data_IF_955656020706
#
_entry.id   IF_955656020706
#
_cell.length_a   1.000
_cell.length_b   1.000
_cell.length_c   1.000
_cell.angle_alpha   90.00
_cell.angle_beta   90.00
_cell.angle_gamma   90.00
#
_symmetry.space_group_name_H-M   'P 1'
#
loop_
_entity.id
_entity.type
_entity.pdbx_description
1 polymer ?
#
# COMPACT_ATOMS: atom_id res chain seq x y z
N UNK A 1 16.32 5.55 -10.12
CA UNK A 1 15.14 4.21 -10.13
C UNK A 1 15.12 3.84 -11.52
N UNK A 2 14.90 4.38 -12.73
CA UNK A 2 14.91 3.50 -13.76
C UNK A 2 15.90 2.99 -14.28
N UNK A 3 17.15 4.08 -14.60
CA UNK A 3 18.39 3.49 -14.90
C UNK A 3 19.14 1.91 -14.62
N UNK A 4 18.90 2.35 -13.17
CA UNK A 4 19.34 1.42 -12.24
C UNK A 4 18.73 -0.54 -11.93
N UNK A 5 17.08 0.04 -12.56
CA UNK A 5 16.43 -0.99 -12.40
C UNK A 5 16.43 -1.39 -13.81
N UNK A 6 16.35 -0.50 -15.01
CA UNK A 6 16.89 -0.94 -16.34
C UNK A 6 18.60 -1.73 -16.51
N UNK A 7 19.77 -1.70 -15.79
CA UNK A 7 20.66 -2.10 -15.54
C UNK A 7 20.71 -3.69 -15.05
N UNK A 8 19.79 -3.11 -13.93
CA UNK A 8 19.68 -4.72 -13.49
C UNK A 8 18.53 -6.10 -14.13
N UNK A 9 17.81 -5.61 -14.97
CA UNK A 9 16.66 -6.35 -15.79
C UNK A 9 17.51 -7.05 -17.01
N UNK A 10 18.71 -5.75 -17.22
CA UNK A 10 19.54 -6.41 -19.03
C UNK A 10 20.32 -7.75 -18.14
N UNK A 11 21.00 -7.98 -16.79
CA UNK A 11 21.10 -9.13 -16.32
C UNK A 11 20.37 -10.21 -16.44
N UNK A 12 19.62 -10.17 -16.21
CA UNK A 12 18.47 -11.71 -15.97
C UNK A 12 17.08 -11.92 -16.86
N UNK A 13 17.08 -10.74 -18.28
CA UNK A 13 16.17 -10.60 -18.91
C UNK A 13 16.80 -11.83 -20.19
N UNK A 14 16.13 -12.98 -20.54
CA UNK A 14 16.35 -13.58 -21.36
C UNK A 14 15.54 -13.33 -22.43
N UNK A 15 14.67 -12.84 -22.81
CA UNK A 15 14.09 -11.98 -24.12
C UNK A 15 13.79 -10.76 -24.32
N UNK A 16 14.47 -9.99 -25.14
CA UNK A 16 13.83 -8.38 -25.45
C UNK A 16 12.73 -8.15 -25.91
N UNK A 17 11.68 -8.99 -26.34
CA UNK A 17 10.38 -8.86 -26.82
C UNK A 17 9.54 -8.47 -26.32
N UNK A 18 9.80 -7.00 -26.39
CA UNK A 18 8.49 -6.17 -25.38
C UNK A 18 6.93 -6.40 -26.06
N UNK A 19 6.16 -7.12 -25.77
CA UNK A 19 4.75 -7.43 -26.35
C UNK A 19 3.72 -6.11 -25.79
N UNK A 20 2.69 -5.94 -26.58
CA UNK A 20 2.12 -4.84 -26.38
C UNK A 20 1.13 -4.91 -25.15
N UNK A 21 0.98 -5.99 -24.86
CA UNK A 21 0.38 -6.31 -23.36
C UNK A 21 1.14 -6.06 -21.97
N UNK A 22 2.55 -6.91 -22.52
CA UNK A 22 3.45 -6.00 -21.48
C UNK A 22 3.41 -4.43 -21.11
N UNK A 23 3.80 -3.78 -22.15
CA UNK A 23 3.15 -2.10 -22.09
C UNK A 23 2.57 -1.43 -21.55
N UNK A 24 0.99 -2.35 -21.86
CA UNK A 24 -0.10 -1.55 -21.49
C UNK A 24 -0.03 -1.99 -19.94
N UNK A 25 0.14 -3.36 -19.40
CA UNK A 25 0.04 -3.47 -17.97
C UNK A 25 1.05 -2.67 -17.21
N UNK A 26 2.53 -2.15 -17.85
CA UNK A 26 4.09 -1.32 -17.46
C UNK A 26 2.76 -0.13 -17.25
N UNK A 27 2.22 0.16 -17.98
CA UNK A 27 1.71 1.68 -18.04
C UNK A 27 0.71 1.74 -16.98
N UNK A 28 -0.25 0.68 -16.98
CA UNK A 28 -1.10 0.87 -16.16
C UNK A 28 -0.79 0.84 -14.39
N UNK A 29 0.12 0.25 -14.40
CA UNK A 29 0.77 -0.23 -13.00
C UNK A 29 1.54 1.59 -12.74
N UNK A 30 2.15 1.67 -13.56
CA UNK A 30 2.70 2.83 -13.19
C UNK A 30 1.91 4.32 -12.99
N UNK A 31 1.20 4.58 -14.05
CA UNK A 31 0.14 5.58 -13.96
C UNK A 31 -0.79 5.16 -12.75
N UNK A 32 -1.64 4.78 -12.94
CA UNK A 32 -2.59 4.13 -12.04
C UNK A 32 -2.53 3.66 -10.64
N UNK A 33 -1.99 3.20 -10.90
CA UNK A 33 -1.57 2.23 -9.18
C UNK A 33 -0.51 2.62 -8.21
N UNK A 34 0.90 3.19 -9.08
CA UNK A 34 1.54 4.24 -8.53
C UNK A 34 1.54 5.43 -8.41
N UNK A 35 1.31 6.11 -9.48
CA UNK A 35 1.05 7.97 -9.65
C UNK A 35 -0.36 8.17 -8.90
N UNK A 36 -1.31 7.61 -8.60
CA UNK A 36 -2.56 7.78 -8.10
C UNK A 36 -2.46 7.92 -6.80
N UNK A 37 -1.96 6.78 -6.35
CA UNK A 37 -1.42 6.14 -5.00
C UNK A 37 -0.81 7.07 -4.45
N UNK A 38 0.62 7.47 -5.27
CA UNK A 38 1.13 8.72 -4.38
C UNK A 38 0.82 9.98 -4.45
N UNK A 39 -0.38 10.36 -5.53
CA UNK A 39 -0.83 11.43 -5.64
C UNK A 39 -1.93 11.41 -4.31
N UNK A 40 -2.72 10.66 -4.13
CA UNK A 40 -3.55 10.68 -2.79
C UNK A 40 -3.00 10.70 -1.55
N UNK A 41 -1.73 10.00 -0.91
CA UNK A 41 -0.63 10.03 0.04
C UNK A 41 -0.16 11.93 -0.01
N UNK A 42 -0.27 12.09 -1.20
CA UNK A 42 0.83 13.59 -1.26
C UNK A 42 -0.09 14.53 -0.66
N UNK A 43 -1.36 14.23 -1.23
CA UNK A 43 -2.97 14.88 -1.07
C UNK A 43 -3.39 15.10 0.43
N UNK A 44 -3.33 13.93 1.05
CA UNK A 44 -3.64 13.33 2.39
C UNK A 44 -2.61 13.85 3.59
N UNK A 45 -1.66 14.04 3.10
CA UNK A 45 -0.59 13.99 4.19
C UNK A 45 -0.50 15.63 4.56
N UNK A 46 -1.33 16.73 3.94
CA UNK A 46 -1.72 17.82 4.19
C UNK A 46 -2.30 17.80 5.45
N UNK A 47 -3.14 16.99 5.49
CA UNK A 47 -4.72 17.25 6.47
C UNK A 47 -4.51 16.13 7.52
N UNK A 48 -3.44 15.26 7.34
CA UNK A 48 -3.75 13.95 8.43
C UNK A 48 -2.26 14.32 9.01
N UNK A 49 -2.18 13.74 10.96
CA UNK A 49 -0.84 14.30 11.52
C UNK A 49 0.30 13.05 11.07
N UNK A 50 1.49 12.87 11.05
CA UNK A 50 2.57 12.50 10.75
C UNK A 50 2.16 11.01 11.18
N UNK A 51 1.78 10.94 11.92
CA UNK A 51 1.62 9.42 12.95
C UNK A 51 0.86 8.40 11.91
N UNK A 52 -0.60 9.36 11.49
CA UNK A 52 -1.50 8.57 11.08
C UNK A 52 -1.13 8.01 9.59
N UNK A 53 -0.38 8.85 9.13
CA UNK A 53 -0.47 8.53 7.53
C UNK A 53 0.83 7.21 7.40
N UNK A 54 1.70 7.16 8.53
CA UNK A 54 2.22 5.74 9.02
C UNK A 54 1.02 4.89 8.94
N UNK A 55 0.72 4.95 9.98
CA UNK A 55 -0.93 3.95 10.12
C UNK A 55 -1.44 3.31 8.83
N UNK A 56 -1.95 4.29 8.31
CA UNK A 56 -2.16 4.26 7.04
C UNK A 56 -1.40 3.38 5.78
N UNK A 57 -0.22 3.74 5.99
CA UNK A 57 1.00 3.34 4.86
C UNK A 57 0.43 1.76 5.65
N UNK A 58 0.77 1.23 6.99
CA UNK A 58 0.98 -0.09 7.54
C UNK A 58 -0.74 -0.51 6.94
N UNK A 59 -1.70 0.11 6.96
CA UNK A 59 -3.47 -0.61 6.59
C UNK A 59 -3.20 -1.41 5.51
N UNK A 60 -2.62 -0.94 3.96
CA UNK A 60 -2.01 -1.49 2.71
C UNK A 60 -1.81 -2.52 2.41
N UNK A 61 -0.69 -3.34 3.59
CA UNK A 61 -0.19 -4.99 3.80
C UNK A 61 -0.98 -5.73 4.67
N UNK A 62 -1.81 -5.24 5.40
CA UNK A 62 -2.83 -6.28 6.01
C UNK A 62 -4.03 -6.24 5.21
N UNK A 63 -4.39 -5.35 4.22
CA UNK A 63 -4.99 -5.97 3.50
C UNK A 63 -4.58 -7.10 1.97
N UNK A 64 -2.95 -6.74 1.49
CA UNK A 64 -2.69 -7.80 0.38
C UNK A 64 -2.54 -9.33 0.91
N UNK A 65 -2.95 -9.73 1.89
CA UNK A 65 -2.76 -11.01 2.43
C UNK A 65 -4.68 -11.30 2.02
N UNK A 66 -5.90 -10.34 2.47
CA UNK A 66 -7.25 -10.30 2.52
C UNK A 66 -7.67 -10.65 0.61
N UNK A 67 -6.97 -9.84 -0.15
CA UNK A 67 -6.73 -9.44 -1.66
C UNK A 67 -6.24 -11.17 -2.37
N UNK A 68 -5.18 -11.66 -1.45
CA UNK A 68 -4.46 -13.16 -2.06
C UNK A 68 -5.26 -13.80 -1.79
N UNK A 69 -6.18 -14.24 -0.33
CA UNK A 69 -6.72 -14.87 -0.29
C UNK A 69 -7.98 -15.27 -0.74
N UNK A 70 -8.78 -14.01 -1.15
CA UNK A 70 -10.09 -13.53 -2.18
C UNK A 70 -9.84 -14.02 -3.77
N UNK A 71 -8.62 -13.78 -3.83
CA UNK A 71 -8.08 -13.91 -5.32
C UNK A 71 -7.62 -14.82 -6.13
N UNK A 72 -6.58 -15.50 -5.19
CA UNK A 72 -5.85 -16.37 -5.58
C UNK A 72 -6.01 -17.78 -4.90
N UNK A 73 -6.99 -17.54 -3.37
CA UNK A 73 -7.30 -18.77 -2.53
C UNK A 73 -6.32 -19.39 -1.93
N UNK A 74 -5.07 -18.17 -1.28
CA UNK A 74 -4.03 -18.49 -0.62
C UNK A 74 -4.50 -18.36 0.54
N UNK A 75 -4.47 -19.17 1.96
CA UNK A 75 -4.73 -19.50 2.97
C UNK A 75 -3.55 -18.60 3.67
N UNK A 76 -3.98 -17.91 4.44
CA UNK A 76 -2.90 -16.94 5.12
C UNK A 76 -2.49 -17.37 6.30
N UNK A 77 -1.45 -17.53 6.37
CA UNK A 77 -0.57 -18.17 7.93
C UNK A 77 -0.98 -17.48 9.30
N UNK A 78 -0.52 -18.43 10.09
CA UNK A 78 -1.24 -18.05 11.74
C UNK A 78 -0.28 -16.39 11.54
N UNK A 79 1.04 -16.36 11.45
CA UNK A 79 1.83 -15.43 11.53
C UNK A 79 1.23 -14.33 10.92
N UNK A 80 0.71 -14.55 9.62
CA UNK A 80 0.16 -13.17 8.89
C UNK A 80 -1.32 -12.79 9.99
N UNK A 81 -1.88 -13.36 10.32
CA UNK A 81 -3.22 -13.21 10.73
C UNK A 81 -2.92 -12.56 12.15
N UNK A 82 -1.48 -13.18 13.13
CA UNK A 82 -1.19 -12.27 13.89
C UNK A 82 -1.06 -10.88 14.06
N UNK A 83 0.27 -10.66 12.60
CA UNK A 83 0.58 -8.88 12.82
C UNK A 83 -0.97 -8.48 12.14
N UNK A 84 -1.13 -8.86 11.18
CA UNK A 84 -2.58 -8.08 10.51
C UNK A 84 -3.37 -7.14 11.89
N UNK A 85 -3.80 -8.57 12.94
CA UNK A 85 -4.53 -8.48 14.28
C UNK A 85 -3.90 -7.31 14.65
N UNK A 86 -2.45 -7.17 14.94
CA UNK A 86 -2.01 -6.22 15.93
C UNK A 86 -1.57 -4.64 15.18
N UNK A 87 -2.08 -4.96 14.08
CA UNK A 87 -2.00 -3.76 12.84
C UNK A 87 -3.23 -2.77 12.88
N UNK A 88 -4.14 -3.70 12.98
CA UNK A 88 -5.36 -3.30 12.76
C UNK A 88 -6.38 -2.71 14.19
N UNK A 89 -5.90 -3.28 15.63
CA UNK A 89 -5.80 -3.03 16.90
C UNK A 89 -5.22 -2.02 16.87
N UNK A 90 -3.90 -1.35 16.31
CA UNK A 90 -3.49 0.11 16.72
C UNK A 90 -4.37 1.17 15.40
N UNK A 91 -4.48 0.69 14.59
CA UNK A 91 -5.24 2.27 13.81
C UNK A 91 -6.48 2.16 14.62
N UNK A 92 -7.64 1.17 14.56
CA UNK A 92 -8.55 0.98 15.49
C UNK A 92 -8.55 2.43 16.84
N UNK A 93 -7.78 2.01 17.47
CA UNK A 93 -7.24 2.33 18.62
C UNK A 93 -7.02 4.12 18.42
N UNK A 94 -6.10 4.18 17.23
CA UNK A 94 -5.68 5.77 16.65
C UNK A 94 -7.16 6.27 16.31
N UNK A 95 -7.46 5.85 15.69
CA UNK A 95 -9.05 6.33 15.17
C UNK A 95 -9.75 6.91 16.41
N UNK A 96 -9.91 5.93 16.94
CA UNK A 96 -11.15 6.31 18.35
C UNK A 96 -10.10 7.47 19.22
N UNK A 97 -9.13 7.32 19.52
CA UNK A 97 -8.51 8.60 19.97
C UNK A 97 -8.77 9.53 19.64
N UNK A 98 -8.59 9.90 17.99
CA UNK A 98 -7.93 11.20 17.45
C UNK A 98 -9.55 11.84 17.36
N UNK A 99 -10.97 10.70 17.49
CA UNK A 99 -12.12 11.75 17.05
C UNK A 99 -12.41 12.16 18.87
N UNK A 100 -12.32 11.25 19.80
CA UNK A 100 -12.51 12.12 21.29
C UNK A 100 -11.44 13.08 21.41
N UNK A 101 -10.54 13.57 21.30
CA UNK A 101 -9.67 14.57 21.63
C UNK A 101 -10.14 15.80 20.09
N UNK A 102 -10.99 15.80 19.02
CA UNK A 102 -11.59 16.41 18.15
C UNK A 102 -13.21 16.97 19.23
N UNK A 103 -13.71 16.33 20.15
CA UNK A 103 -14.55 16.57 20.90
C UNK A 103 -14.48 17.09 21.80
N UNK A 104 -13.25 17.04 22.11
CA UNK A 104 -12.65 17.72 23.39
C UNK A 104 -11.77 19.09 23.66
N UNK A 105 -11.79 19.47 22.48
CA UNK A 105 -11.15 20.53 22.22
C UNK A 105 -12.24 21.45 21.26
N UNK A 106 -13.43 21.36 21.09
CA UNK A 106 -14.85 21.84 20.64
C UNK A 106 -15.56 22.21 21.30
N UNK A 107 -15.44 21.97 22.98
CA UNK A 107 -16.16 22.49 24.15
C UNK A 107 -15.52 23.30 25.04
#
# INVERSE_FOLDING_TARGET
AGLVAGGLSAFFVTDYALTPRDLIISLYLGVFQVGVGFTLVVLGSRYVPAAQVGLLALVEPVLAPIWAWMGVGEVPGLATIVGGTIIFLAIATDGILNIKSSESNSA
#
